data_IF_633350490289
#
_entry.id   IF_633350490289
#
_cell.length_a   1.000
_cell.length_b   1.000
_cell.length_c   1.000
_cell.angle_alpha   90.00
_cell.angle_beta   90.00
_cell.angle_gamma   90.00
#
_symmetry.space_group_name_H-M   'P 1'
#
loop_
_entity.id
_entity.type
_entity.pdbx_description
1 polymer ?
#
# COMPACT_ATOMS: atom_id res chain seq x y z
N UNK A 1 -51.79 1.58 -29.75
CA UNK A 1 -50.38 1.61 -29.79
C UNK A 1 -49.30 1.80 -28.37
N UNK A 2 -49.52 0.93 -27.43
CA UNK A 2 -48.74 1.24 -26.19
C UNK A 2 -48.10 0.00 -25.83
N UNK A 3 -47.83 -0.82 -27.05
CA UNK A 3 -46.50 -1.87 -26.46
C UNK A 3 -44.89 -1.72 -26.63
N UNK A 4 -45.24 -0.05 -27.81
CA UNK A 4 -43.86 -0.05 -28.34
C UNK A 4 -42.90 0.76 -27.28
N UNK A 5 -44.11 1.32 -26.34
CA UNK A 5 -43.33 2.05 -25.33
C UNK A 5 -42.92 1.40 -23.84
N UNK A 6 -43.62 0.14 -23.78
CA UNK A 6 -42.69 -0.60 -22.55
C UNK A 6 -41.27 -1.29 -23.36
N UNK A 7 -41.29 -1.73 -24.50
CA UNK A 7 -39.39 -2.27 -25.03
C UNK A 7 -39.02 -0.86 -25.13
N UNK A 8 -39.03 0.04 -25.20
CA UNK A 8 -38.02 0.94 -25.20
C UNK A 8 -38.19 1.34 -23.80
N UNK A 9 -38.60 0.85 -22.93
CA UNK A 9 -38.16 1.28 -21.31
C UNK A 9 -37.24 0.37 -20.72
N UNK A 10 -37.84 -1.03 -21.32
CA UNK A 10 -36.68 -2.44 -20.74
C UNK A 10 -35.37 -2.35 -21.43
N UNK A 11 -35.23 -1.65 -22.33
CA UNK A 11 -33.41 -1.41 -23.54
C UNK A 11 -33.18 -0.97 -22.30
N UNK A 12 -33.78 0.54 -21.76
CA UNK A 12 -32.90 1.57 -21.38
C UNK A 12 -32.99 1.39 -20.01
N UNK A 13 -33.66 0.03 -18.88
CA UNK A 13 -33.04 -0.49 -17.89
C UNK A 13 -31.84 -1.01 -17.96
N UNK A 14 -32.01 -1.83 -19.07
CA UNK A 14 -31.06 -3.07 -19.17
C UNK A 14 -29.70 -2.22 -19.39
N UNK A 15 -29.51 -1.28 -20.09
CA UNK A 15 -28.16 -0.66 -20.65
C UNK A 15 -27.67 0.23 -19.23
N UNK A 16 -28.70 0.45 -18.55
CA UNK A 16 -28.52 1.16 -17.46
C UNK A 16 -27.24 0.46 -16.61
N UNK A 17 -28.20 -0.96 -16.08
CA UNK A 17 -28.00 -1.71 -15.22
C UNK A 17 -26.51 -2.34 -15.77
N UNK A 18 -26.19 -2.72 -16.93
CA UNK A 18 -25.26 -3.08 -17.60
C UNK A 18 -23.65 -2.05 -17.30
N UNK A 19 -24.77 -0.97 -17.55
CA UNK A 19 -23.53 0.70 -17.00
C UNK A 19 -22.82 0.25 -15.34
N UNK A 20 -24.06 0.04 -14.66
CA UNK A 20 -23.37 0.02 -13.03
C UNK A 20 -22.94 -0.65 -12.87
N UNK A 21 -23.34 -2.05 -13.31
CA UNK A 21 -21.99 -3.20 -13.07
C UNK A 21 -20.53 -3.31 -13.78
N UNK A 22 -20.82 -2.50 -14.65
CA UNK A 22 -19.32 -2.00 -15.81
C UNK A 22 -18.71 -1.53 -14.67
N UNK A 23 -18.81 0.01 -14.11
CA UNK A 23 -18.57 0.86 -13.13
C UNK A 23 -18.12 0.08 -12.37
N UNK A 24 -18.87 -0.42 -11.30
CA UNK A 24 -18.62 -1.45 -10.36
C UNK A 24 -16.82 -2.33 -10.23
N UNK A 25 -16.71 -2.77 -11.81
CA UNK A 25 -15.98 -3.75 -12.08
C UNK A 25 -14.90 -3.18 -12.34
N UNK A 26 -14.27 -1.62 -12.94
CA UNK A 26 -13.78 -0.80 -13.54
C UNK A 26 -13.42 -0.21 -12.19
N UNK A 27 -14.14 0.23 -11.38
CA UNK A 27 -13.62 0.76 -10.00
C UNK A 27 -12.75 -0.71 -8.49
N UNK A 28 -13.39 -1.64 -9.04
CA UNK A 28 -12.49 -2.86 -8.73
C UNK A 28 -11.04 -3.28 -8.85
N UNK A 29 -11.14 -3.15 -10.58
CA UNK A 29 -9.71 -2.94 -11.31
C UNK A 29 -8.87 -2.35 -10.91
N UNK A 30 -9.54 -0.97 -10.29
CA UNK A 30 -8.36 0.06 -10.24
C UNK A 30 -7.85 -0.02 -8.77
N UNK A 31 -8.54 -0.71 -7.62
CA UNK A 31 -8.56 -0.59 -6.51
C UNK A 31 -7.35 -2.01 -6.28
N UNK A 32 -7.40 -3.11 -6.95
CA UNK A 32 -6.76 -3.94 -7.26
C UNK A 32 -5.62 -3.67 -7.56
N UNK A 33 -5.59 -2.99 -8.17
CA UNK A 33 -4.34 -2.64 -9.24
C UNK A 33 -3.22 -1.27 -7.96
N UNK A 34 -4.39 -0.48 -7.22
CA UNK A 34 -3.40 -0.09 -6.56
C UNK A 34 -3.26 -0.78 -5.09
N UNK A 35 -3.97 -1.83 -5.26
CA UNK A 35 -3.39 -3.17 -3.51
C UNK A 35 -2.11 -3.61 -4.04
N UNK A 36 -2.07 -4.29 -5.26
CA UNK A 36 -0.72 -4.50 -5.73
C UNK A 36 0.74 -3.69 -5.89
N UNK A 37 0.30 -2.58 -5.99
CA UNK A 37 1.19 -1.80 -6.06
C UNK A 37 1.58 -0.98 -4.84
N UNK A 38 1.12 -1.39 -3.63
CA UNK A 38 1.00 -1.19 -1.86
C UNK A 38 1.98 -2.34 -1.78
N UNK A 39 1.77 -3.32 -2.14
CA UNK A 39 2.63 -4.71 -1.89
C UNK A 39 3.65 -4.66 -2.82
N UNK A 40 4.06 -3.99 -3.75
CA UNK A 40 5.09 -3.68 -4.51
C UNK A 40 5.88 -2.88 -3.64
N UNK A 41 5.47 -1.84 -3.40
CA UNK A 41 6.23 -1.14 -2.55
C UNK A 41 7.07 -1.30 -1.02
N UNK A 42 5.70 -2.02 -0.57
CA UNK A 42 6.14 -2.99 1.06
C UNK A 42 7.23 -3.85 0.54
N UNK A 43 7.45 -4.82 -0.49
CA UNK A 43 8.98 -5.32 -1.12
C UNK A 43 10.14 -4.55 -0.99
N UNK A 44 9.93 -3.37 -1.97
CA UNK A 44 10.85 -2.69 -1.89
C UNK A 44 11.57 -1.64 -0.92
N UNK A 45 10.30 -1.01 -0.14
CA UNK A 45 11.21 -1.03 1.46
C UNK A 45 12.20 -2.01 2.15
N UNK A 46 11.63 -3.07 1.80
CA UNK A 46 12.28 -4.26 2.68
C UNK A 46 13.83 -4.42 2.48
N UNK A 47 13.96 -4.40 0.67
CA UNK A 47 14.99 -4.50 -0.27
C UNK A 47 16.03 -3.07 0.16
N UNK A 48 15.54 -2.15 -0.05
CA UNK A 48 16.34 -1.05 0.04
C UNK A 48 16.44 -0.71 1.71
N UNK A 49 15.90 -1.37 2.63
CA UNK A 49 16.28 -1.44 4.43
C UNK A 49 17.48 -2.04 4.47
N UNK A 50 17.46 -3.39 3.80
CA UNK A 50 18.21 -4.47 3.81
C UNK A 50 20.04 -3.75 2.82
N UNK A 51 19.61 -3.47 1.57
CA UNK A 51 20.99 -2.75 1.19
C UNK A 51 21.28 -1.23 2.01
N UNK A 52 20.80 -1.07 2.54
CA UNK A 52 20.97 0.70 3.56
C UNK A 52 22.27 -0.05 4.89
N UNK A 53 21.17 -1.32 5.45
CA UNK A 53 22.58 -1.98 6.54
C UNK A 53 23.52 -2.38 5.89
N UNK A 54 23.53 -3.09 4.38
CA UNK A 54 24.83 -3.69 4.00
C UNK A 54 25.62 -2.50 3.59
N UNK A 55 25.36 -1.68 3.40
CA UNK A 55 26.44 0.03 3.14
C UNK A 55 26.51 0.23 4.69
N UNK A 56 26.03 0.64 5.76
CA UNK A 56 26.36 0.73 6.83
C UNK A 56 27.42 -0.13 7.48
N UNK A 57 27.22 -1.36 7.22
CA UNK A 57 28.10 -2.82 7.54
C UNK A 57 29.91 -2.32 6.73
N UNK A 58 29.60 -2.17 5.60
CA UNK A 58 31.08 -1.68 4.60
C UNK A 58 31.22 -0.71 4.76
N UNK A 59 30.61 0.41 5.46
CA UNK A 59 31.00 1.48 5.63
C UNK A 59 32.45 1.55 7.51
N UNK A 60 31.21 0.74 8.49
CA UNK A 60 32.10 0.61 9.56
C UNK A 60 33.11 -0.56 9.29
N UNK A 61 33.34 -1.38 8.52
CA UNK A 61 34.55 -2.60 8.20
C UNK A 61 35.36 -1.38 7.62
N UNK A 62 35.37 -0.46 6.86
CA UNK A 62 36.27 0.30 6.35
C UNK A 62 36.86 1.09 7.38
N UNK A 63 36.09 1.93 8.16
CA UNK A 63 36.38 2.67 9.36
C UNK A 63 37.37 1.67 10.08
N UNK A 64 36.43 1.01 10.67
CA UNK A 64 37.59 0.09 11.51
C UNK A 64 38.96 -0.47 10.92
N UNK A 65 38.98 -0.84 9.71
CA UNK A 65 40.00 -1.12 8.84
C UNK A 65 41.15 -0.26 8.83
N UNK A 66 40.55 0.63 8.64
CA UNK A 66 41.35 2.44 8.54
C UNK A 66 42.33 2.53 9.80
N UNK A 67 41.60 2.25 11.15
CA UNK A 67 41.67 2.31 12.36
C UNK A 67 42.60 1.67 12.53
N UNK A 68 42.36 -0.07 12.75
CA UNK A 68 43.29 -0.85 12.61
C UNK A 68 44.46 -1.00 12.24
N UNK A 69 44.58 0.18 10.83
CA UNK A 69 45.89 0.54 10.02
C UNK A 69 46.85 1.66 10.84
N UNK A 70 45.91 2.76 11.41
CA UNK A 70 46.25 3.50 12.27
C UNK A 70 47.37 3.46 13.00
N UNK A 71 46.80 2.38 14.09
CA UNK A 71 47.42 1.63 15.19
C UNK A 71 48.53 1.05 14.94
N UNK A 72 48.34 0.45 13.88
CA UNK A 72 49.47 -0.31 13.45
C UNK A 72 50.74 0.35 13.29
N UNK A 73 50.56 1.88 12.67
CA UNK A 73 51.51 2.27 12.06
C UNK A 73 52.37 2.93 13.45
N UNK A 74 51.35 3.02 14.36
CA UNK A 74 51.84 3.80 16.07
C UNK A 74 52.24 2.94 16.68
N UNK A 75 52.99 1.41 16.43
CA UNK A 75 53.12 0.42 17.21
C UNK A 75 52.50 0.33 18.17
N UNK A 76 51.28 0.32 18.35
CA UNK A 76 50.01 -0.11 19.29
C UNK A 76 49.63 -1.57 18.84
N UNK A 77 49.62 -1.99 20.22
CA UNK A 77 48.65 -3.49 19.46
C UNK A 77 47.12 -2.90 19.42
N UNK A 78 46.20 -3.21 18.05
CA UNK A 78 45.41 -2.91 17.93
C UNK A 78 44.24 -3.83 18.35
N UNK A 79 44.39 -5.27 18.94
CA UNK A 79 43.17 -5.54 19.54
C UNK A 79 43.59 -5.63 21.24
N UNK A 80 44.15 -5.04 21.72
CA UNK A 80 44.33 -5.23 23.47
C UNK A 80 43.84 -3.47 24.14
N UNK A 81 43.13 -3.57 25.25
CA UNK A 81 43.25 -2.62 25.94
C UNK A 81 41.91 -1.61 25.30
N UNK A 82 42.27 -0.51 25.03
CA UNK A 82 41.04 0.90 25.06
C UNK A 82 41.25 0.75 23.71
N UNK A 83 41.98 0.18 22.88
CA UNK A 83 41.76 0.17 20.99
C UNK A 83 40.69 -0.59 20.83
N UNK A 84 40.65 -2.29 21.48
CA UNK A 84 39.78 -3.31 21.49
C UNK A 84 38.78 -2.69 21.64
N UNK A 85 38.30 -1.62 22.61
CA UNK A 85 37.16 -1.76 23.36
C UNK A 85 36.65 -0.18 22.47
N UNK A 86 37.42 0.25 22.17
CA UNK A 86 36.99 1.52 21.22
C UNK A 86 35.85 1.13 19.72
N UNK A 87 36.65 0.10 19.32
CA UNK A 87 36.43 -0.69 17.70
C UNK A 87 35.39 -1.78 18.28
N UNK A 88 35.28 -2.29 19.88
CA UNK A 88 33.91 -3.11 20.02
C UNK A 88 32.87 -2.69 20.29
N UNK A 89 32.84 -0.83 20.71
CA UNK A 89 32.13 -0.28 20.95
C UNK A 89 31.21 0.32 19.06
N UNK A 90 32.27 0.53 18.66
CA UNK A 90 32.17 1.01 17.14
C UNK A 90 30.96 0.02 16.59
N UNK A 91 31.42 -1.26 16.71
CA UNK A 91 30.19 -2.86 16.37
C UNK A 91 29.57 -2.81 17.01
N UNK A 92 28.73 -2.27 17.95
CA UNK A 92 27.92 -2.27 19.06
C UNK A 92 27.19 -0.94 18.53
N UNK A 93 27.54 -0.30 18.20
CA UNK A 93 26.65 1.33 17.80
C UNK A 93 26.19 0.99 15.96
N UNK A 94 26.62 0.13 15.45
CA UNK A 94 26.62 -0.61 13.91
C UNK A 94 25.17 -1.31 14.44
N UNK A 95 25.90 -2.30 15.29
CA UNK A 95 24.05 -3.35 15.16
C UNK A 95 23.00 -2.12 15.63
N UNK A 96 23.07 -1.59 16.44
CA UNK A 96 21.93 -0.66 17.34
C UNK A 96 21.34 -0.17 16.03
N UNK A 97 21.82 0.68 14.86
CA UNK A 97 21.89 1.56 13.80
C UNK A 97 20.94 0.45 12.91
N UNK A 98 21.52 -0.28 12.73
CA UNK A 98 20.97 -1.51 11.35
C UNK A 98 19.85 -2.15 12.31
N UNK A 99 19.57 -2.24 13.48
CA UNK A 99 18.37 -2.55 13.77
C UNK A 99 17.15 -1.55 14.29
N UNK A 100 17.82 -0.46 14.14
CA UNK A 100 16.73 0.94 13.98
C UNK A 100 16.14 0.86 12.64
N UNK A 101 17.84 0.75 11.50
CA UNK A 101 16.74 0.54 10.22
C UNK A 101 15.79 -0.52 9.60
N UNK A 102 16.36 -1.38 10.29
CA UNK A 102 14.98 -2.70 9.51
C UNK A 102 13.81 -2.16 10.74
N UNK A 103 14.06 -1.74 12.01
CA UNK A 103 12.78 -1.61 12.75
C UNK A 103 11.86 -0.33 11.55
N UNK A 104 12.58 0.92 11.54
CA UNK A 104 11.97 1.54 10.32
C UNK A 104 11.25 1.22 9.52
N UNK A 105 11.91 0.11 8.74
CA UNK A 105 11.55 -0.24 7.31
C UNK A 105 10.51 -1.28 7.81
N UNK A 106 10.16 -1.99 8.74
CA UNK A 106 9.28 -2.91 9.35
C UNK A 106 7.74 -1.77 9.86
N UNK A 107 7.77 -0.80 9.99
CA UNK A 107 6.83 0.00 10.81
C UNK A 107 6.15 0.55 9.19
N UNK A 108 7.19 1.34 8.44
CA UNK A 108 6.88 1.45 7.08
C UNK A 108 6.07 0.36 6.50
N UNK A 109 6.83 -1.03 6.22
CA UNK A 109 6.00 -1.87 5.75
C UNK A 109 4.81 -2.44 6.12
N UNK A 110 4.42 -2.91 7.58
CA UNK A 110 3.13 -2.72 7.71
C UNK A 110 2.29 -1.71 7.79
N UNK A 111 2.50 -0.25 7.56
CA UNK A 111 1.56 0.62 7.03
C UNK A 111 0.94 0.81 5.77
N UNK A 112 2.16 -0.06 4.57
CA UNK A 112 1.93 -0.27 3.61
C UNK A 112 0.75 -1.55 3.12
N UNK A 113 1.14 -2.33 4.01
CA UNK A 113 0.64 -3.71 4.31
C UNK A 113 -0.98 -3.53 4.80
N UNK A 114 -1.46 -2.76 5.82
CA UNK A 114 -2.77 -2.24 6.27
C UNK A 114 -2.92 -1.10 4.84
N UNK A 115 -2.56 -0.92 4.22
CA UNK A 115 -3.08 0.29 2.87
C UNK A 115 -3.48 -0.36 2.02
N UNK A 116 -2.91 -1.31 1.82
CA UNK A 116 -3.38 -2.61 0.71
C UNK A 116 -4.82 -3.50 1.00
N UNK A 117 -4.65 -4.03 2.29
CA UNK A 117 -5.78 -4.68 2.83
C UNK A 117 -6.61 -3.68 2.73
N UNK A 118 -6.71 -2.21 3.16
CA UNK A 118 -7.89 -1.53 3.04
C UNK A 118 -8.50 -1.16 1.61
N UNK A 119 -7.58 -1.18 0.74
CA UNK A 119 -7.50 -0.90 -0.53
C UNK A 119 -8.43 -2.14 -1.39
N UNK A 120 -8.04 -3.28 -0.77
CA UNK A 120 -8.64 -4.71 -1.57
C UNK A 120 -9.92 -4.83 -0.71
N UNK A 121 -10.01 -4.58 0.67
CA UNK A 121 -11.78 -4.35 1.15
C UNK A 121 -12.66 -3.85 0.40
N UNK A 122 -11.97 -2.24 -0.50
CA UNK A 122 -12.70 -1.33 -0.77
C UNK A 122 -13.13 -1.60 -2.33
N UNK A 123 -11.74 -2.65 -2.66
CA UNK A 123 -12.36 -3.36 -4.29
C UNK A 123 -13.84 -4.37 -4.47
N UNK A 124 -13.43 -5.23 -3.04
CA UNK A 124 -14.52 -5.85 -3.21
C UNK A 124 -15.99 -5.10 -2.65
N UNK A 125 -15.85 -4.28 -1.81
CA UNK A 125 -17.36 -3.26 -1.85
C UNK A 125 -17.88 -2.74 -3.02
N UNK A 126 -17.02 -2.22 -4.20
CA UNK A 126 -17.49 -2.07 -5.15
C UNK A 126 -17.90 -2.91 -6.09
N UNK A 127 -17.28 -3.97 -6.48
CA UNK A 127 -17.93 -4.90 -6.56
C UNK A 127 -19.44 -5.65 -6.36
N UNK A 128 -19.35 -5.83 -5.20
CA UNK A 128 -20.68 -5.64 -4.44
C UNK A 128 -21.64 -4.67 -4.91
N UNK A 129 -21.25 -3.80 -4.52
CA UNK A 129 -22.41 -2.29 -4.55
C UNK A 129 -22.90 -2.21 -6.04
N UNK A 130 -22.21 -2.57 -7.09
CA UNK A 130 -22.08 -2.24 -8.81
C UNK A 130 -23.03 -3.60 -9.16
N UNK A 131 -22.92 -4.96 -8.56
CA UNK A 131 -24.12 -5.89 -8.99
C UNK A 131 -25.31 -5.77 -8.21
N UNK A 132 -25.21 -5.07 -6.86
CA UNK A 132 -26.56 -5.07 -5.86
C UNK A 132 -27.43 -3.68 -6.73
N UNK A 133 -26.51 -2.91 -7.14
CA UNK A 133 -27.17 -1.53 -8.06
C UNK A 133 -27.27 -1.89 -9.42
N UNK A 134 -26.88 -2.74 -9.93
CA UNK A 134 -27.32 -3.59 -11.55
C UNK A 134 -28.67 -4.39 -11.56
N UNK A 135 -28.81 -5.29 -10.07
CA UNK A 135 -30.15 -5.88 -9.83
C UNK A 135 -30.92 -5.24 -9.48
N UNK A 136 -30.56 -3.66 -8.54
CA UNK A 136 -31.97 -3.25 -8.20
C UNK A 136 -32.67 -2.68 -9.65
N UNK A 137 -31.82 -1.88 -10.35
CA UNK A 137 -32.19 -1.68 -11.67
C UNK A 137 -32.84 -2.28 -12.49
N UNK A 138 -32.31 -3.35 -12.15
CA UNK A 138 -33.53 -4.06 -13.37
C UNK A 138 -34.57 -4.52 -12.82
N UNK A 139 -34.80 -5.45 -11.35
CA UNK A 139 -35.91 -5.52 -10.80
C UNK A 139 -36.70 -3.63 -10.69
N UNK A 140 -36.01 -3.33 -10.46
CA UNK A 140 -37.11 -1.36 -10.90
C UNK A 140 -37.21 -0.72 -11.70
N UNK A 141 -36.41 -1.45 -13.09
CA UNK A 141 -37.05 -1.27 -14.37
C UNK A 141 -38.46 -2.21 -14.56
N UNK A 142 -38.12 -3.49 -14.28
CA UNK A 142 -39.88 -4.56 -14.25
C UNK A 142 -40.34 -4.16 -13.32
N UNK A 143 -40.37 -3.26 -12.34
CA UNK A 143 -41.56 -2.85 -11.49
C UNK A 143 -42.14 -1.61 -11.82
N UNK A 144 -42.94 -1.29 -12.35
CA UNK A 144 -43.71 -0.23 -12.94
C UNK A 144 -45.63 -1.16 -12.35
N UNK A 145 -45.35 -1.48 -11.10
CA UNK A 145 -46.40 -2.14 -10.31
C UNK A 145 -45.22 -1.73 -8.96
N UNK A 146 -46.55 -1.39 -8.53
CA UNK A 146 -46.91 -0.36 -6.62
C UNK A 146 -46.02 -1.56 -6.12
N UNK A 147 -44.81 -1.21 -5.85
CA UNK A 147 -44.25 -1.38 -4.65
C UNK A 147 -43.45 -0.23 -3.83
N UNK A 148 -44.44 0.84 -2.68
CA UNK A 148 -43.55 2.12 -2.24
C UNK A 148 -42.31 0.75 -1.34
N UNK A 149 -41.61 1.06 -1.39
CA UNK A 149 -40.16 0.92 -1.36
C UNK A 149 -39.40 1.98 -0.61
N UNK A 150 -39.93 2.14 0.62
CA UNK A 150 -39.23 3.35 1.37
C UNK A 150 -37.44 3.49 0.50
N UNK A 151 -37.09 4.81 0.24
CA UNK A 151 -36.54 4.78 -0.35
C UNK A 151 -34.62 4.71 0.66
N UNK A 152 -33.91 3.82 -0.04
CA UNK A 152 -32.79 3.91 0.95
C UNK A 152 -31.71 5.09 0.46
N UNK A 153 -31.82 5.88 1.18
CA UNK A 153 -30.84 7.52 0.38
C UNK A 153 -29.93 6.95 0.13
N UNK A 154 -29.54 7.00 -1.11
CA UNK A 154 -28.22 6.87 -1.54
C UNK A 154 -27.43 7.91 -1.32
N UNK A 155 -26.54 7.82 -0.50
CA UNK A 155 -25.71 8.60 0.44
C UNK A 155 -24.69 8.62 -0.59
N UNK A 156 -25.05 9.92 -1.24
CA UNK A 156 -23.56 10.31 -2.06
C UNK A 156 -22.16 10.25 -1.98
N UNK A 157 -21.79 8.93 -1.95
CA UNK A 157 -20.44 8.22 -1.53
C UNK A 157 -19.45 9.58 -2.27
N UNK A 158 -18.74 10.75 -1.53
CA UNK A 158 -17.98 11.34 -1.98
C UNK A 158 -16.66 10.48 -1.88
N UNK A 159 -15.80 10.59 -2.91
CA UNK A 159 -14.62 10.06 -2.96
C UNK A 159 -13.45 10.56 -1.70
N UNK A 160 -13.20 9.36 -0.75
CA UNK A 160 -12.12 10.16 0.01
C UNK A 160 -11.04 10.28 -0.74
N UNK A 161 -9.98 11.75 -0.86
CA UNK A 161 -9.10 12.05 -1.26
C UNK A 161 -8.27 10.66 -1.17
N UNK A 162 -7.43 10.35 -2.30
CA UNK A 162 -6.07 9.92 -2.06
C UNK A 162 -5.34 10.16 -1.21
N UNK A 163 -4.46 9.29 -0.36
CA UNK A 163 -3.80 9.92 0.32
C UNK A 163 -2.37 9.76 -0.27
N UNK A 164 -1.80 11.21 -0.29
CA UNK A 164 -0.49 11.58 -1.12
C UNK A 164 0.46 11.36 -0.54
N UNK A 165 0.78 10.20 -0.61
CA UNK A 165 1.98 9.90 -0.30
C UNK A 165 3.14 10.96 -0.37
N UNK A 166 3.23 11.36 0.70
CA UNK A 166 4.70 12.10 0.90
C UNK A 166 5.73 11.61 0.64
N UNK A 167 6.54 12.13 -0.71
CA UNK A 167 8.01 10.80 -0.93
C UNK A 167 8.82 10.53 0.46
N UNK A 168 9.26 9.49 0.29
CA UNK A 168 10.35 9.66 0.82
C UNK A 168 11.64 10.29 0.34
N UNK A 169 12.09 11.30 1.33
CA UNK A 169 13.44 11.87 0.87
C UNK A 169 14.48 11.56 1.68
N UNK A 170 15.34 10.94 1.26
CA UNK A 170 16.40 10.20 2.11
C UNK A 170 17.00 11.57 2.46
N UNK A 171 17.15 11.20 3.94
CA UNK A 171 18.20 12.05 4.43
C UNK A 171 19.66 11.93 3.82
N UNK A 172 20.41 12.82 3.33
CA UNK A 172 22.16 13.04 3.49
C UNK A 172 22.87 13.17 4.41
#
# INVERSE_FOLDING_TARGET
MSWISGALSLAGTAISAYSQYKQGQDAKDVYEYNEALAEYQSQYIKEASELEVEALERDVGDYVARQRAIQGKSGTVANIGSNADAINRTYAERDIDAALIRWRAGKDVEMSDRGANLLGTQADQFARAGTINAATTLLGGASKWDFKTSALSTSSYKNPPVPAFSGYTPSR
#
